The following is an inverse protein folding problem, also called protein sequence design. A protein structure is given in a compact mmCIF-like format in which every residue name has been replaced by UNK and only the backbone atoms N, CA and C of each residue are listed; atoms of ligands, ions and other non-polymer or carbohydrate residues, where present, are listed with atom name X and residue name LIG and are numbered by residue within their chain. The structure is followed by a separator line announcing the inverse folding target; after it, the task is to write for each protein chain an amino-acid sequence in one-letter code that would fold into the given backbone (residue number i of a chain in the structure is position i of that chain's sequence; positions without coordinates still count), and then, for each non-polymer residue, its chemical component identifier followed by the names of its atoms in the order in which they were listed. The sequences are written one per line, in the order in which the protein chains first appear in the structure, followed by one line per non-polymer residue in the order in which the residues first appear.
data_IF_299716966273
#
_entry.id   IF_299716966273
#
_cell.length_a   1.000
_cell.length_b   1.000
_cell.length_c   1.000
_cell.angle_alpha   90.00
_cell.angle_beta   90.00
_cell.angle_gamma   90.00
#
_symmetry.space_group_name_H-M   'P 1'
#
loop_
_entity.id
_entity.type
_entity.pdbx_description
1 polymer ?
#
# COMPACT_ATOMS: atom_id res chain seq x y z
N UNK A 1 7.05 -2.72 -5.57
CA UNK A 1 5.98 -1.67 -5.24
C UNK A 1 6.06 -0.37 -5.48
N UNK A 2 4.61 0.40 -5.66
CA UNK A 2 4.29 1.12 -6.09
C UNK A 2 5.45 1.99 -7.76
N UNK A 3 4.84 0.97 -9.08
CA UNK A 3 5.60 1.60 -10.27
C UNK A 3 4.33 2.83 -10.68
N UNK A 4 4.40 3.75 -11.54
CA UNK A 4 3.91 4.78 -11.74
C UNK A 4 3.93 5.31 -13.30
N UNK A 5 4.81 3.71 -14.25
CA UNK A 5 4.53 3.82 -15.53
C UNK A 5 5.02 2.14 -16.43
N UNK A 6 4.17 1.61 -17.17
CA UNK A 6 3.94 0.75 -18.10
C UNK A 6 5.70 0.13 -17.79
N UNK A 7 6.89 1.17 -18.56
CA UNK A 7 8.19 0.66 -18.22
C UNK A 7 8.53 0.10 -17.16
N UNK A 8 8.34 0.83 -16.38
CA UNK A 8 8.64 0.02 -14.97
C UNK A 8 8.67 -1.12 -14.49
N UNK A 9 6.74 -1.26 -14.70
CA UNK A 9 6.35 -2.32 -14.74
C UNK A 9 7.13 -3.76 -15.22
N UNK A 10 7.12 -3.13 -16.66
CA UNK A 10 8.24 -4.40 -17.61
C UNK A 10 9.69 -4.20 -17.23
N UNK A 11 10.42 -3.32 -16.83
CA UNK A 11 11.48 -3.62 -16.32
C UNK A 11 11.33 -4.56 -14.97
N UNK A 12 10.57 -4.50 -14.00
CA UNK A 12 10.36 -5.66 -12.60
C UNK A 12 9.70 -6.84 -13.17
N UNK A 13 9.17 -6.70 -14.25
CA UNK A 13 8.98 -8.15 -15.03
C UNK A 13 10.08 -8.65 -15.66
N UNK A 14 11.03 -7.64 -16.35
CA UNK A 14 12.20 -8.32 -17.32
C UNK A 14 13.03 -8.79 -16.05
N UNK A 15 13.11 -8.16 -14.55
CA UNK A 15 14.15 -8.73 -13.93
C UNK A 15 13.43 -9.94 -13.38
N UNK A 16 12.48 -10.45 -13.09
CA UNK A 16 11.79 -11.31 -12.44
C UNK A 16 11.18 -11.45 -11.50
N UNK A 17 10.69 -10.26 -11.14
CA UNK A 17 9.82 -10.04 -10.17
C UNK A 17 8.76 -10.96 -10.32
N UNK A 18 8.02 -11.82 -9.12
CA UNK A 18 6.43 -12.62 -9.26
C UNK A 18 5.52 -11.66 -8.89
N UNK A 19 5.62 -10.46 -8.70
CA UNK A 19 4.44 -9.57 -8.20
C UNK A 19 4.45 -8.10 -8.45
N UNK A 20 3.75 -7.88 -9.57
CA UNK A 20 4.02 -6.08 -9.72
C UNK A 20 3.09 -5.19 -9.52
N UNK A 21 3.24 -4.17 -9.35
CA UNK A 21 2.19 -3.01 -9.27
C UNK A 21 2.30 -1.90 -10.17
N UNK A 22 0.82 -1.55 -10.63
CA UNK A 22 0.94 -0.28 -11.37
C UNK A 22 0.00 1.03 -10.48
N UNK A 23 0.63 1.74 -9.83
CA UNK A 23 0.00 2.69 -8.95
C UNK A 23 -1.19 3.73 -10.25
N UNK A 24 -1.90 3.55 -11.06
CA UNK A 24 -2.58 4.39 -11.26
C UNK A 24 -3.17 5.24 -10.91
N UNK A 25 -3.69 5.55 -9.57
CA UNK A 25 -3.98 6.38 -8.53
C UNK A 25 -4.45 7.84 -8.98
N UNK A 26 -3.66 8.38 -9.80
CA UNK A 26 -3.61 9.64 -9.75
C UNK A 26 -4.12 10.19 -11.57
N UNK A 27 -4.01 9.30 -11.54
CA UNK A 27 -5.22 9.33 -12.99
C UNK A 27 -6.27 8.83 -13.46
N UNK A 28 -7.17 9.56 -14.31
CA UNK A 28 -8.77 9.33 -14.79
C UNK A 28 -8.82 7.93 -15.30
N UNK A 29 -9.97 7.18 -14.59
CA UNK A 29 -10.88 6.08 -14.23
C UNK A 29 -9.89 5.21 -15.87
N UNK A 30 -10.49 5.77 -17.01
CA UNK A 30 -10.07 4.97 -18.28
C UNK A 30 -8.90 4.98 -18.69
N UNK A 31 -8.13 5.84 -18.11
CA UNK A 31 -6.49 6.00 -18.71
C UNK A 31 -5.84 4.70 -17.53
N UNK A 32 -6.15 5.16 -16.35
CA UNK A 32 -6.28 4.07 -15.17
C UNK A 32 -6.11 2.35 -15.53
N UNK A 33 -7.22 2.25 -16.22
CA UNK A 33 -7.55 0.76 -16.90
C UNK A 33 -6.52 0.52 -17.98
N UNK A 34 -6.76 1.59 -19.18
CA UNK A 34 -5.85 1.72 -20.32
C UNK A 34 -4.21 0.93 -19.61
N UNK A 35 -3.80 1.54 -19.00
CA UNK A 35 -2.05 1.24 -18.65
C UNK A 35 -2.24 -0.45 -17.77
N UNK A 36 -3.10 -0.21 -16.85
CA UNK A 36 -2.84 -1.20 -16.22
C UNK A 36 -3.24 -2.75 -16.67
N UNK A 37 -4.15 -2.76 -18.01
CA UNK A 37 -4.37 -3.73 -18.93
C UNK A 37 -3.06 -4.43 -19.78
N UNK A 38 -2.30 -2.96 -19.86
CA UNK A 38 -0.96 -3.44 -20.57
C UNK A 38 -0.12 -4.06 -19.69
N UNK A 39 -0.45 -3.35 -18.39
CA UNK A 39 0.84 -4.41 -17.53
C UNK A 39 0.33 -5.91 -17.10
N UNK A 40 -1.01 -5.90 -17.11
CA UNK A 40 -1.40 -7.70 -17.20
C UNK A 40 -0.99 -8.00 -18.24
N UNK A 41 -1.54 -7.84 -19.64
CA UNK A 41 -0.70 -8.10 -20.83
C UNK A 41 0.00 -8.44 -21.18
N UNK A 42 1.18 -7.74 -20.71
CA UNK A 42 2.65 -7.95 -20.85
C UNK A 42 3.21 -8.68 -19.87
N UNK A 43 2.29 -9.00 -18.51
CA UNK A 43 2.79 -9.71 -17.53
C UNK A 43 2.55 -11.37 -17.94
N UNK A 44 1.62 -11.79 -18.39
CA UNK A 44 1.00 -13.11 -19.08
C UNK A 44 1.68 -13.38 -20.46
N UNK A 45 2.34 -12.69 -21.22
CA UNK A 45 2.91 -12.79 -22.27
C UNK A 45 4.54 -13.56 -21.97
N UNK A 46 4.89 -12.67 -20.81
CA UNK A 46 6.06 -13.31 -19.81
C UNK A 46 5.84 -14.54 -19.10
N UNK A 47 4.78 -14.41 -18.11
CA UNK A 47 4.58 -15.56 -17.33
C UNK A 47 3.68 -15.26 -16.61
N UNK A 48 2.31 -15.99 -16.59
CA UNK A 48 1.17 -15.87 -16.53
C UNK A 48 0.58 -16.21 -15.04
N UNK A 49 1.71 -16.67 -13.97
CA UNK A 49 1.74 -16.56 -12.94
C UNK A 49 2.51 -15.87 -11.74
N UNK A 50 2.74 -14.66 -12.58
CA UNK A 50 3.12 -12.67 -12.48
C UNK A 50 1.74 -12.52 -11.79
N UNK A 51 2.17 -12.28 -10.44
CA UNK A 51 0.21 -11.74 -9.77
C UNK A 51 0.86 -9.72 -10.63
N UNK A 52 -0.63 -9.41 -10.85
CA UNK A 52 -0.69 -8.09 -10.94
C UNK A 52 -1.39 -7.28 -10.25
N UNK A 53 -1.30 -6.54 -9.54
CA UNK A 53 -2.03 -5.65 -8.45
C UNK A 53 -2.20 -4.27 -9.10
N UNK A 54 -3.60 -4.05 -9.14
CA UNK A 54 -3.65 -2.50 -9.83
C UNK A 54 -4.46 -1.54 -8.36
N UNK A 55 -3.99 -0.36 -8.26
CA UNK A 55 -4.40 0.38 -7.11
C UNK A 55 -5.77 1.57 -8.09
N UNK A 56 -6.66 1.68 -7.03
CA UNK A 56 -7.69 2.38 -7.81
C UNK A 56 -8.42 4.12 -6.67
N UNK A 57 -8.22 4.68 -6.54
CA UNK A 57 -8.39 5.86 -5.57
C UNK A 57 -7.03 6.56 -5.02
N UNK A 58 -6.94 7.69 -5.02
CA UNK A 58 -5.56 8.41 -4.42
C UNK A 58 -5.61 8.62 -2.91
N UNK A 59 -4.59 8.06 -2.57
CA UNK A 59 -4.80 7.47 -0.88
C UNK A 59 -3.15 8.62 -0.26
N UNK A 60 -2.19 9.16 -1.62
CA UNK A 60 -1.34 10.01 -1.34
C UNK A 60 -0.09 8.88 -1.88
N UNK A 61 1.25 9.60 -1.60
CA UNK A 61 2.69 8.73 -2.10
C UNK A 61 3.34 8.71 -1.11
N UNK A 62 2.97 9.82 0.06
CA UNK A 62 4.41 9.75 1.27
C UNK A 62 4.55 8.85 2.54
N UNK A 63 5.75 8.58 2.58
CA UNK A 63 6.01 7.26 3.75
C UNK A 63 6.62 7.79 5.06
N UNK A 64 6.10 9.03 5.39
CA UNK A 64 6.86 10.01 6.25
C UNK A 64 5.68 10.07 7.57
N UNK A 65 5.83 10.38 8.55
CA UNK A 65 5.45 11.39 9.82
C UNK A 65 4.78 12.57 8.70
N UNK A 66 3.40 12.53 9.06
CA UNK A 66 2.63 14.13 8.20
C UNK A 66 2.09 14.58 9.73
N UNK A 67 2.01 16.07 9.48
CA UNK A 67 1.37 16.93 10.20
C UNK A 67 0.34 16.99 9.83
N UNK A 68 -0.51 16.80 8.52
CA UNK A 68 -1.76 16.92 8.41
C UNK A 68 -1.94 15.48 6.84
N UNK A 69 -3.43 15.52 6.81
CA UNK A 69 -3.68 14.38 5.45
C UNK A 69 -2.86 15.17 4.60
N UNK A 70 -2.72 13.77 3.73
CA UNK A 70 -1.41 14.33 2.83
C UNK A 70 -3.16 15.48 1.35
N UNK A 71 -2.12 16.42 0.93
CA UNK A 71 -2.68 17.04 -0.65
C UNK A 71 -3.50 16.33 -1.10
N UNK A 72 -4.65 16.53 -1.84
CA UNK A 72 -5.58 15.42 -2.89
C UNK A 72 -6.26 14.77 -2.40
N UNK A 73 -5.82 13.97 -1.08
CA UNK A 73 -6.10 12.88 -0.66
C UNK A 73 -7.97 13.79 -0.07
N UNK A 74 -8.90 12.80 0.16
CA UNK A 74 -10.33 12.81 0.26
C UNK A 74 -10.64 12.03 0.41
N UNK A 75 -11.31 12.00 1.73
CA UNK A 75 -11.91 10.94 3.17
C UNK A 75 -13.36 11.11 3.32
N UNK A 76 -13.89 11.85 2.70
CA UNK A 76 -15.22 11.86 2.08
C UNK A 76 -16.42 10.27 1.67
N UNK A 77 -17.13 9.97 2.08
CA UNK A 77 -17.48 8.62 1.77
C UNK A 77 -17.89 8.84 0.23
N UNK A 78 -18.19 9.91 -0.26
CA UNK A 78 -18.07 9.92 -1.81
C UNK A 78 -16.94 9.75 -2.84
N UNK A 79 -15.84 10.33 -1.76
CA UNK A 79 -14.29 10.02 -2.71
C UNK A 79 -13.55 8.82 -2.20
N UNK A 80 -14.13 7.36 -1.41
CA UNK A 80 -13.72 6.51 -1.57
C UNK A 80 -13.98 5.48 -2.84
N UNK A 81 -13.07 4.85 -3.07
CA UNK A 81 -13.27 4.14 -4.19
C UNK A 81 -14.61 3.05 -4.25
N UNK A 82 -15.21 2.96 -5.68
CA UNK A 82 -16.85 2.98 -5.56
C UNK A 82 -16.67 1.43 -6.03
N UNK A 83 -17.64 0.56 -5.39
CA UNK A 83 -17.70 -0.56 -5.67
C UNK A 83 -18.10 -0.98 -7.50
N UNK A 84 -19.46 0.21 -8.00
CA UNK A 84 -19.20 -0.31 -9.00
C UNK A 84 -17.68 0.05 -10.28
N UNK A 85 -17.20 1.59 -9.79
CA UNK A 85 -15.70 1.64 -10.17
C UNK A 85 -14.71 0.51 -10.75
N UNK A 86 -14.93 -0.33 -8.83
CA UNK A 86 -14.00 -1.23 -8.68
C UNK A 86 -13.83 -2.47 -9.40
N UNK A 87 -15.47 -3.45 -10.00
CA UNK A 87 -15.98 -3.94 -10.53
C UNK A 87 -15.49 -3.98 -11.98
N UNK A 88 -16.05 -2.68 -12.56
CA UNK A 88 -15.42 -1.99 -13.51
C UNK A 88 -13.64 -2.44 -14.16
N UNK A 89 -13.02 -1.95 -13.11
CA UNK A 89 -11.72 -2.00 -12.95
C UNK A 89 -11.04 -3.29 -13.33
N UNK A 90 -11.40 -4.09 -12.29
CA UNK A 90 -10.94 -5.85 -12.47
C UNK A 90 -11.64 -6.43 -13.50
N UNK A 91 -12.43 -5.95 -14.02
CA UNK A 91 -13.39 -6.66 -15.35
C UNK A 91 -12.81 -6.46 -16.57
N UNK A 92 -12.18 -5.03 -16.71
CA UNK A 92 -11.40 -4.46 -17.78
C UNK A 92 -9.87 -4.78 -17.95
N UNK A 93 -9.32 -4.78 -16.89
CA UNK A 93 -7.71 -5.14 -16.72
C UNK A 93 -7.35 -6.27 -16.56
N UNK A 94 -8.59 -7.26 -15.86
CA UNK A 94 -7.88 -8.37 -15.48
C UNK A 94 -6.55 -8.78 -14.00
N UNK A 95 -6.66 -7.60 -13.71
CA UNK A 95 -5.91 -8.05 -12.09
C UNK A 95 -5.66 -8.81 -11.39
N UNK A 96 -4.86 -9.53 -10.46
CA UNK A 96 -5.68 -10.70 -9.51
C UNK A 96 -5.43 -10.07 -8.39
N UNK A 97 -5.14 -8.98 -7.93
CA UNK A 97 -5.33 -8.19 -6.79
C UNK A 97 -5.78 -6.71 -6.87
N UNK A 98 -6.82 -6.15 -6.23
CA UNK A 98 -7.29 -4.65 -5.87
C UNK A 98 -6.86 -3.77 -5.28
N UNK A 99 -5.85 -2.61 -4.67
CA UNK A 99 -6.11 -1.54 -3.41
C UNK A 99 -6.79 -0.26 -3.70
N UNK A 100 -7.80 -0.15 -2.63
CA UNK A 100 -8.95 0.51 -3.09
C UNK A 100 -8.19 1.55 -2.00
N UNK A 101 -8.67 2.79 -2.10
CA UNK A 101 -8.99 3.81 -0.80
C UNK A 101 -10.15 3.41 -0.51
N UNK A 102 -10.08 3.80 0.93
CA UNK A 102 -11.63 3.19 1.62
C UNK A 102 -11.27 3.32 3.10
N UNK A 103 -10.49 5.37 3.07
CA UNK A 103 -10.42 6.08 4.18
C UNK A 103 -8.88 5.81 4.69
N UNK A 104 -7.50 4.60 4.01
CA UNK A 104 -6.66 4.38 4.17
C UNK A 104 -5.89 5.95 3.51
N UNK A 105 -4.62 6.30 4.56
CA UNK A 105 -3.69 7.28 3.83
C UNK A 105 -1.98 6.90 4.34
N UNK A 106 -1.13 7.04 2.70
CA UNK A 106 0.04 6.78 2.52
C UNK A 106 0.86 7.84 3.81
N UNK A 107 1.33 7.34 4.68
CA UNK A 107 2.23 7.91 5.67
C UNK A 107 1.98 7.59 7.34
N UNK A 108 1.78 8.10 7.94
CA UNK A 108 1.37 8.45 9.25
C UNK A 108 1.11 9.36 9.83
N UNK A 109 0.19 9.90 10.48
CA UNK A 109 -0.16 11.59 11.42
C UNK A 109 0.65 11.53 12.61
N UNK A 110 1.76 12.08 13.10
CA UNK A 110 2.02 12.46 14.23
C UNK A 110 1.32 12.58 15.55
N UNK A 111 -0.17 13.16 15.38
CA UNK A 111 -1.26 13.11 16.43
C UNK A 111 -1.35 11.53 16.78
N UNK A 112 -0.64 10.58 16.17
CA UNK A 112 -1.47 9.56 16.31
C UNK A 112 -2.58 8.47 15.75
N UNK A 113 -3.47 9.68 15.25
CA UNK A 113 -5.09 9.16 14.55
C UNK A 113 -5.08 9.41 13.39
N UNK A 114 -4.64 8.59 12.79
CA UNK A 114 -4.99 8.01 11.43
C UNK A 114 -6.65 8.06 10.99
N UNK A 115 -6.94 8.55 9.78
CA UNK A 115 -8.38 8.51 9.52
C UNK A 115 -8.95 6.70 9.62
N UNK A 116 -9.68 6.47 9.98
CA UNK A 116 -10.70 5.09 10.48
C UNK A 116 -10.98 5.12 9.16
N UNK A 117 -10.48 3.43 8.42
CA UNK A 117 -11.28 2.83 7.49
C UNK A 117 -12.77 2.40 7.47
N UNK A 118 -13.08 2.55 6.20
CA UNK A 118 -14.61 2.33 5.92
C UNK A 118 -14.99 0.79 5.32
N UNK A 119 -15.12 0.48 6.55
CA UNK A 119 -15.05 -1.18 6.94
C UNK A 119 -16.47 -1.79 5.94
N UNK A 120 -17.58 -1.16 5.86
CA UNK A 120 -18.48 -1.16 5.29
C UNK A 120 -18.56 -1.23 3.31
N UNK A 121 -17.29 -0.41 3.17
CA UNK A 121 -17.04 0.03 1.62
C UNK A 121 -15.82 -1.13 1.68
N UNK A 122 -15.16 -1.49 2.16
CA UNK A 122 -13.83 -2.99 1.63
C UNK A 122 -15.03 -4.15 1.47
N UNK A 123 -16.01 -3.99 2.16
CA UNK A 123 -16.59 -5.52 2.50
C UNK A 123 -17.83 -5.01 0.89
N UNK A 124 -18.34 -4.03 0.20
CA UNK A 124 -18.84 -3.72 -0.63
C UNK A 124 -18.02 -3.90 -1.91
N UNK A 125 -16.71 -3.26 -1.80
CA UNK A 125 -15.58 -3.96 -2.96
C UNK A 125 -15.19 -5.02 -3.21
N UNK A 126 -14.48 -5.54 -1.77
CA UNK A 126 -14.95 -7.27 -2.13
C UNK A 126 -15.62 -7.87 -2.80
N UNK A 127 -17.09 -7.56 -3.05
CA UNK A 127 -18.06 -8.88 -3.37
C UNK A 127 -18.22 -8.49 -4.78
N UNK A 128 -17.80 -6.56 -5.15
CA UNK A 128 -18.47 -6.02 -6.26
C UNK A 128 -16.98 -6.85 -7.14
N UNK A 129 -15.85 -6.47 -7.14
CA UNK A 129 -14.32 -6.82 -7.51
C UNK A 129 -14.04 -8.30 -7.75
N UNK A 130 -14.56 -9.12 -6.85
CA UNK A 130 -14.01 -10.54 -6.76
C UNK A 130 -13.03 -11.24 -6.42
N UNK A 131 -11.85 -9.81 -6.43
CA UNK A 131 -10.52 -10.33 -6.31
C UNK A 131 -10.70 -9.93 -4.85
N UNK A 132 -9.44 -10.54 -4.26
CA UNK A 132 -8.44 -10.11 -3.23
C UNK A 132 -8.08 -9.03 -3.08
N UNK A 133 -8.56 -7.94 -1.69
CA UNK A 133 -7.90 -6.86 -2.02
C UNK A 133 -6.96 -6.59 -0.70
N UNK A 134 -6.00 -5.57 -1.12
CA UNK A 134 -4.93 -4.92 -0.70
C UNK A 134 -5.19 -3.75 -0.11
N UNK A 135 -4.22 -3.61 0.77
CA UNK A 135 -4.47 -2.31 1.86
C UNK A 135 -3.42 -1.97 2.15
N UNK A 136 -3.41 -0.67 1.25
CA UNK A 136 -1.73 0.27 1.33
C UNK A 136 -2.29 1.37 2.47
N UNK A 137 -0.66 1.67 2.71
CA UNK A 137 -0.71 2.94 4.27
C UNK A 137 -1.41 2.55 5.19
N UNK A 138 -1.33 1.34 5.60
CA UNK A 138 -1.55 0.50 6.90
C UNK A 138 -0.97 0.95 8.04
N UNK A 139 0.11 2.02 8.04
CA UNK A 139 0.64 2.00 9.63
C UNK A 139 -0.32 3.38 9.77
N UNK A 140 -0.21 3.10 11.64
CA UNK A 140 -1.28 3.94 12.09
C UNK A 140 -2.83 4.03 11.94
N UNK A 141 -3.16 2.74 11.64
CA UNK A 141 -4.18 2.20 11.83
C UNK A 141 -4.20 1.44 13.56
N UNK A 142 -5.22 1.09 13.81
CA UNK A 142 -5.56 0.27 15.30
C UNK A 142 -5.45 -1.47 14.85
N UNK A 143 -5.09 -2.68 15.44
CA UNK A 143 -5.28 -3.38 15.82
C UNK A 143 -6.65 -3.89 15.30
N UNK A 144 -8.00 -3.07 15.95
CA UNK A 144 -9.30 -3.46 15.45
C UNK A 144 -9.83 -2.99 14.26
N UNK A 145 -9.13 -2.22 13.67
CA UNK A 145 -9.38 -2.00 12.15
C UNK A 145 -8.85 -2.70 11.15
N UNK A 146 -7.52 -3.37 11.58
CA UNK A 146 -6.98 -4.89 10.78
C UNK A 146 -8.02 -6.10 10.82
N UNK A 147 -8.40 -6.17 11.77
CA UNK A 147 -9.04 -7.36 12.10
C UNK A 147 -10.06 -7.35 11.44
N UNK A 148 -11.31 -6.11 11.48
CA UNK A 148 -12.26 -5.71 11.08
C UNK A 148 -12.05 -5.66 8.95
N UNK A 149 -11.07 -5.09 8.76
CA UNK A 149 -10.37 -5.21 7.32
C UNK A 149 -10.91 -6.31 6.48
N UNK A 150 -9.58 -7.34 7.32
CA UNK A 150 -9.16 -8.57 7.42
C UNK A 150 -10.25 -9.59 6.86
N UNK A 151 -11.83 -9.52 8.39
CA UNK A 151 -13.59 -9.94 7.87
C UNK A 151 -13.63 -9.62 6.60
N UNK A 152 -13.62 -8.50 6.69
CA UNK A 152 -14.11 -7.56 5.29
C UNK A 152 -13.72 -7.92 3.83
N UNK A 153 -12.62 -8.76 3.48
CA UNK A 153 -12.31 -9.21 2.98
C UNK A 153 -10.66 -8.70 2.18
N UNK A 154 -9.57 -7.87 3.11
CA UNK A 154 -8.30 -7.42 2.67
C UNK A 154 -7.79 -9.04 3.11
N UNK A 155 -6.91 -9.07 1.94
CA UNK A 155 -5.99 -10.38 2.39
C UNK A 155 -4.68 -10.20 2.55
N UNK A 156 -4.02 -8.91 1.94
CA UNK A 156 -2.56 -8.29 2.08
C UNK A 156 -2.74 -7.16 3.03
N UNK A 157 -1.70 -6.80 4.13
CA UNK A 157 -1.42 -5.57 4.59
C UNK A 157 -0.23 -4.83 4.12
N UNK A 158 -0.36 -3.77 3.87
CA UNK A 158 1.06 -2.74 3.48
C UNK A 158 1.29 -2.24 4.65
N UNK A 159 2.91 -2.28 5.34
CA UNK A 159 3.13 -1.46 6.86
C UNK A 159 4.09 -1.00 6.50
N UNK A 160 4.29 0.70 6.58
CA UNK A 160 5.93 0.69 5.59
C UNK A 160 6.46 1.96 6.78
N UNK A 161 6.01 2.90 6.93
CA UNK A 161 5.95 4.16 7.57
C UNK A 161 6.18 4.04 9.12
N UNK A 162 5.37 2.94 9.57
CA UNK A 162 6.23 2.42 11.34
C UNK A 162 7.36 1.72 11.44
N UNK A 163 7.63 0.64 10.19
CA UNK A 163 8.64 0.33 10.29
C UNK A 163 9.88 1.60 10.38
N UNK A 164 9.95 2.26 9.04
CA UNK A 164 11.00 3.01 9.41
C UNK A 164 11.25 4.28 10.50
N UNK A 165 10.15 4.49 11.17
CA UNK A 165 10.35 5.25 12.52
C UNK A 165 10.45 4.19 13.05
N UNK A 166 10.56 3.24 13.60
CA UNK A 166 10.93 2.27 14.65
C UNK A 166 12.35 2.05 14.48
N UNK A 167 12.92 1.95 13.22
CA UNK A 167 14.30 1.53 12.73
C UNK A 167 15.00 3.15 13.21
N UNK A 168 14.05 4.56 12.31
CA UNK A 168 15.19 5.66 12.61
C UNK A 168 15.08 6.01 13.83
N UNK A 169 14.30 5.59 15.06
CA UNK A 169 14.16 6.04 16.17
C UNK A 169 15.38 5.25 17.30
N UNK A 170 15.20 3.97 16.75
CA UNK A 170 16.11 2.82 17.31
C UNK A 170 17.69 3.38 17.03
N UNK A 171 17.95 3.70 15.78
CA UNK A 171 18.85 3.75 15.18
C UNK A 171 19.78 5.04 16.12
N UNK A 172 19.09 6.41 15.84
CA UNK A 172 19.35 7.56 16.46
C UNK A 172 19.42 7.47 18.35
N UNK A 173 18.64 6.54 18.53
CA UNK A 173 19.20 6.67 20.57
C UNK A 173 20.04 5.63 20.44
N UNK A 174 20.41 4.82 19.88
CA UNK A 174 21.98 3.97 19.87
C UNK A 174 22.88 4.48 19.63
N UNK A 175 22.73 5.37 18.58
CA UNK A 175 24.21 6.52 18.47
C UNK A 175 24.63 7.76 19.35
N UNK A 176 23.14 8.04 20.10
CA UNK A 176 23.45 8.58 21.05
C UNK A 176 23.94 8.32 22.76
N UNK A 177 23.72 7.27 22.74
CA UNK A 177 23.80 6.23 23.90
C UNK A 177 25.05 5.81 24.07
N UNK A 178 25.38 5.47 22.59
CA UNK A 178 27.20 4.75 22.53
C UNK A 178 27.80 5.76 21.32
N UNK A 179 28.51 6.80 21.46
CA UNK A 179 29.09 7.97 20.55
C UNK A 179 30.23 6.89 19.59
N UNK A 180 31.14 6.74 20.62
CA UNK A 180 32.46 6.05 20.07
C UNK A 180 32.21 4.52 19.50
N UNK A 181 31.04 3.63 19.65
CA UNK A 181 30.89 2.55 18.71
C UNK A 181 30.79 3.10 17.08
N UNK A 182 31.79 2.04 16.63
CA UNK A 182 32.05 2.29 14.91
C UNK A 182 31.61 0.96 14.63
N UNK A 183 31.42 -0.33 14.97
CA UNK A 183 30.98 -1.40 14.45
C UNK A 183 29.45 -1.26 14.14
N UNK A 184 29.06 -1.21 12.79
CA UNK A 184 27.55 -1.06 12.06
C UNK A 184 27.02 -2.57 12.70
N UNK A 185 27.41 -3.58 13.09
CA UNK A 185 26.21 -4.54 13.46
C UNK A 185 25.76 -4.62 15.43
N UNK A 186 26.60 -3.62 15.95
CA UNK A 186 25.84 -3.13 16.87
C UNK A 186 25.26 -2.12 16.70
N UNK A 187 25.68 -1.25 15.92
CA UNK A 187 24.48 -0.13 16.01
C UNK A 187 23.48 -0.39 15.22
N UNK A 188 23.46 -1.04 14.65
CA UNK A 188 22.09 -1.48 13.81
C UNK A 188 21.42 -2.59 14.54
N UNK A 189 22.13 -3.58 15.60
CA UNK A 189 21.12 -4.13 16.17
C UNK A 189 20.19 -3.99 16.73
N UNK A 190 20.04 -2.87 17.49
CA UNK A 190 18.85 -2.17 18.17
C UNK A 190 17.85 -1.69 17.26
N UNK A 191 18.10 -1.08 16.31
CA UNK A 191 17.03 -0.83 15.15
C UNK A 191 16.92 -2.11 14.60
N UNK A 192 16.93 -3.04 14.36
CA UNK A 192 16.72 -4.37 13.85
C UNK A 192 15.69 -5.08 14.73
N UNK A 193 15.86 -4.88 15.79
CA UNK A 193 14.92 -5.46 17.01
C UNK A 193 13.69 -4.76 17.19
N UNK A 194 13.83 -3.39 17.24
CA UNK A 194 12.70 -2.56 17.59
C UNK A 194 11.61 -2.68 16.03
N UNK A 195 12.36 -2.90 14.88
CA UNK A 195 11.37 -3.55 13.56
C UNK A 195 11.00 -4.69 13.78
N UNK A 196 11.29 -5.84 14.43
CA UNK A 196 11.00 -7.38 14.52
C UNK A 196 9.74 -6.90 15.31
N UNK A 197 9.62 -5.95 16.94
CA UNK A 197 8.47 -5.38 17.75
C UNK A 197 7.18 -5.05 16.81
N UNK A 198 7.52 -4.45 15.98
CA UNK A 198 6.20 -3.92 15.15
C UNK A 198 5.82 -4.80 14.36
N UNK A 199 6.61 -6.28 13.58
CA UNK A 199 5.97 -7.13 13.06
C UNK A 199 5.34 -8.12 14.10
N UNK A 200 5.15 -8.52 15.30
CA UNK A 200 4.90 -8.92 16.23
C UNK A 200 3.18 -8.82 16.74
#
# INVERSE_FOLDING_TARGET
DHTYSFDRVKEAIDAGFDAVIFDGSKLDLEENIRITKQCVDYARSVNPEIIVEGELGYIGTSSKLLDAIPEGVKLGVDDLTKPDEAKRFVAETGVDLLAPAVGNIHGMLKSGADPALNIARVGEIRESAGVPLVLHGGSGNNEQDFRDAITAGVRIVHINTELRVAYRDALRLTLQENPDEVAPYKILKPAVTAMQKVVQ
#
